data_IF_080829044973
#
_entry.id   IF_080829044973
#
_cell.length_a   1.000
_cell.length_b   1.000
_cell.length_c   1.000
_cell.angle_alpha   90.00
_cell.angle_beta   90.00
_cell.angle_gamma   90.00
#
_symmetry.space_group_name_H-M   'P 1'
#
loop_
_entity.id
_entity.type
_entity.pdbx_description
1 polymer ?
#
# COMPACT_ATOMS: atom_id res chain seq x y z
N UNK A 1 -20.29 -9.99 -33.72
CA UNK A 1 -18.63 -10.34 -33.43
C UNK A 1 -18.56 -9.89 -31.96
N UNK A 2 -18.50 -10.42 -31.27
CA UNK A 2 -18.98 -10.58 -29.81
C UNK A 2 -17.23 -9.66 -29.02
N UNK A 3 -17.29 -8.89 -28.30
CA UNK A 3 -16.82 -7.85 -27.66
C UNK A 3 -16.40 -8.93 -26.66
N UNK A 4 -15.04 -9.50 -26.88
CA UNK A 4 -14.59 -10.29 -25.50
C UNK A 4 -14.33 -9.29 -24.40
N UNK A 5 -14.84 -8.91 -23.49
CA UNK A 5 -14.77 -8.34 -22.29
C UNK A 5 -13.51 -8.80 -21.38
N UNK A 6 -13.05 -7.57 -21.71
CA UNK A 6 -11.39 -7.70 -21.22
C UNK A 6 -11.53 -7.23 -19.64
N UNK A 7 -12.08 -8.41 -18.95
CA UNK A 7 -11.74 -8.65 -17.34
C UNK A 7 -10.75 -7.49 -17.37
N UNK A 8 -10.97 -6.49 -16.33
CA UNK A 8 -9.98 -5.24 -15.96
C UNK A 8 -9.26 -5.93 -14.83
N UNK A 9 -7.87 -6.60 -14.90
CA UNK A 9 -6.95 -7.10 -13.93
C UNK A 9 -6.37 -5.44 -13.30
N UNK A 10 -6.40 -5.13 -13.94
CA UNK A 10 -5.90 -3.77 -13.43
C UNK A 10 -6.09 -3.43 -12.14
N UNK A 11 -7.41 -3.41 -11.54
CA UNK A 11 -8.29 -3.17 -10.69
C UNK A 11 -7.75 -3.81 -9.15
N UNK A 12 -7.59 -5.57 -9.32
CA UNK A 12 -7.35 -6.11 -8.63
C UNK A 12 -5.76 -5.87 -8.56
N UNK A 13 -4.95 -5.66 -9.51
CA UNK A 13 -3.52 -5.82 -9.36
C UNK A 13 -3.37 -4.06 -8.66
N UNK A 14 -3.94 -3.07 -8.60
CA UNK A 14 -3.70 -1.83 -7.85
C UNK A 14 -3.98 -2.11 -6.52
N UNK A 15 -5.19 -2.92 -6.10
CA UNK A 15 -5.24 -3.32 -4.89
C UNK A 15 -4.14 -3.95 -4.12
N UNK A 16 -4.02 -5.09 -4.87
CA UNK A 16 -3.00 -6.07 -4.14
C UNK A 16 -1.30 -5.25 -3.82
N UNK A 17 -1.25 -4.14 -4.96
CA UNK A 17 0.26 -3.77 -5.07
C UNK A 17 0.12 -2.32 -4.17
N UNK A 18 -0.78 -1.97 -3.46
CA UNK A 18 -1.34 -0.72 -2.85
C UNK A 18 -1.49 -1.30 -1.24
N UNK A 19 -1.47 -2.46 -1.39
CA UNK A 19 -1.56 -3.91 0.13
C UNK A 19 0.07 -3.72 0.34
N UNK A 20 0.49 -4.41 -0.62
CA UNK A 20 2.00 -4.75 -0.22
C UNK A 20 3.10 -2.94 -0.20
N UNK A 21 2.36 -2.31 -0.73
CA UNK A 21 3.18 -0.44 -0.17
C UNK A 21 2.99 -0.14 1.11
N UNK A 22 1.42 -0.54 1.14
CA UNK A 22 1.36 0.04 2.74
C UNK A 22 1.68 -1.37 4.25
N UNK A 23 1.90 -2.55 3.75
CA UNK A 23 2.08 -3.26 5.08
C UNK A 23 3.67 -3.28 4.82
N UNK A 24 4.48 -3.58 3.76
CA UNK A 24 5.88 -3.50 4.03
C UNK A 24 6.85 -2.87 4.52
N UNK A 25 6.38 -1.48 4.30
CA UNK A 25 6.71 -0.03 5.51
C UNK A 25 6.60 -0.68 6.85
N UNK A 26 5.39 -0.47 7.05
CA UNK A 26 5.49 -0.70 8.61
C UNK A 26 5.79 -2.10 9.23
N UNK A 27 5.95 -3.30 8.81
CA UNK A 27 6.55 -4.50 8.87
C UNK A 27 8.22 -4.00 9.15
N UNK A 28 8.68 -3.56 7.89
CA UNK A 28 9.75 -3.11 8.44
C UNK A 28 10.01 -2.08 9.56
N UNK A 29 9.56 -1.44 9.71
CA UNK A 29 9.73 -0.24 10.86
C UNK A 29 9.53 -1.17 12.32
N UNK A 30 8.59 -2.20 11.98
CA UNK A 30 8.02 -2.55 13.47
C UNK A 30 9.42 -3.86 13.71
N UNK A 31 9.69 -4.23 13.13
CA UNK A 31 11.05 -4.97 12.76
C UNK A 31 12.51 -4.60 13.46
N UNK A 32 12.39 -3.07 12.59
CA UNK A 32 13.35 -2.32 13.37
C UNK A 32 13.49 -1.82 14.29
N UNK A 33 12.15 -1.73 15.25
CA UNK A 33 11.66 -1.26 16.73
C UNK A 33 11.85 -2.36 17.71
N UNK A 34 11.87 -3.70 17.07
CA UNK A 34 12.23 -5.25 17.75
C UNK A 34 13.63 -5.45 17.76
N UNK A 35 14.77 -4.79 16.86
CA UNK A 35 15.91 -5.11 16.70
C UNK A 35 16.57 -3.95 17.39
N UNK A 36 15.90 -3.10 17.82
CA UNK A 36 16.57 -2.03 18.86
C UNK A 36 17.24 -0.68 17.80
N UNK A 37 17.45 -0.93 16.69
CA UNK A 37 18.11 -0.05 16.00
C UNK A 37 17.76 1.15 15.54
N UNK A 38 16.15 1.76 16.20
CA UNK A 38 15.50 2.74 16.11
C UNK A 38 15.72 3.34 17.55
N UNK A 39 16.09 2.93 18.38
CA UNK A 39 16.25 3.68 19.80
C UNK A 39 17.36 4.08 20.03
N UNK A 40 17.23 4.89 21.16
CA UNK A 40 18.10 5.79 21.36
C UNK A 40 19.73 5.76 20.94
N UNK A 41 20.54 6.52 20.37
CA UNK A 41 20.22 7.83 20.67
C UNK A 41 19.79 8.47 19.44
N UNK A 42 19.30 7.86 18.81
CA UNK A 42 18.94 8.64 17.23
C UNK A 42 17.76 9.07 17.02
N UNK A 43 17.48 9.81 17.99
CA UNK A 43 16.02 10.23 18.38
C UNK A 43 15.51 10.85 16.60
N UNK A 44 16.00 11.72 15.99
CA UNK A 44 15.87 12.14 14.97
C UNK A 44 15.87 11.06 13.20
N UNK A 45 16.07 9.77 13.87
CA UNK A 45 16.28 8.52 12.84
C UNK A 45 14.84 8.15 13.04
N UNK A 46 13.80 8.20 14.45
CA UNK A 46 12.89 7.80 14.63
C UNK A 46 11.65 8.77 14.01
N UNK A 47 11.84 9.57 14.14
CA UNK A 47 10.97 11.01 13.38
C UNK A 47 11.10 10.86 11.81
N UNK A 48 12.57 10.52 11.32
CA UNK A 48 12.22 10.45 9.86
C UNK A 48 11.89 8.86 9.26
N UNK A 49 11.83 7.87 10.12
CA UNK A 49 11.29 6.51 9.93
C UNK A 49 10.27 6.37 9.90
N UNK A 50 9.39 6.99 11.06
CA UNK A 50 8.26 7.01 11.42
C UNK A 50 7.68 7.91 10.50
N UNK A 51 8.00 9.56 10.08
CA UNK A 51 7.90 9.89 8.70
C UNK A 51 7.35 9.21 7.33
N UNK A 52 8.54 8.42 6.75
CA UNK A 52 8.76 7.69 5.91
C UNK A 52 7.76 6.90 5.45
N UNK A 53 7.74 6.17 7.22
CA UNK A 53 6.59 4.81 6.77
C UNK A 53 5.12 5.16 6.71
N UNK A 54 4.96 6.35 7.47
CA UNK A 54 3.16 7.18 7.36
C UNK A 54 3.03 7.66 5.92
N UNK A 55 4.13 7.97 4.93
CA UNK A 55 4.03 8.64 3.36
C UNK A 55 3.99 7.55 2.77
N UNK A 56 4.67 6.05 2.79
CA UNK A 56 4.08 5.05 1.81
C UNK A 56 3.22 4.50 2.61
N UNK A 57 2.36 4.32 3.81
CA UNK A 57 1.04 3.66 4.36
C UNK A 57 0.10 4.70 3.59
N UNK A 58 0.16 6.04 3.38
CA UNK A 58 -0.89 7.12 2.99
C UNK A 58 -1.03 6.03 1.85
N UNK A 59 0.27 6.46 0.69
CA UNK A 59 -0.09 6.09 -0.80
C UNK A 59 -0.42 4.71 -1.15
N UNK A 60 0.05 3.72 -0.20
CA UNK A 60 -0.65 1.95 -0.23
C UNK A 60 -1.85 2.07 -0.16
N UNK A 61 -2.49 2.89 0.68
CA UNK A 61 -4.02 3.06 1.24
C UNK A 61 -4.62 3.88 -0.12
N UNK A 62 -4.29 4.80 -0.69
CA UNK A 62 -4.58 5.60 -1.34
C UNK A 62 -4.49 4.39 -3.12
N UNK A 63 -3.55 3.90 -3.54
CA UNK A 63 -3.87 2.98 -4.75
C UNK A 63 -4.94 1.49 -4.03
N UNK A 64 -4.70 1.48 -3.20
CA UNK A 64 -5.94 0.19 -2.66
C UNK A 64 -7.30 0.77 -2.72
N UNK A 65 -7.68 2.28 -2.55
CA UNK A 65 -8.85 2.64 -2.83
C UNK A 65 -8.76 2.92 -4.25
N UNK A 66 -7.97 3.38 -5.14
CA UNK A 66 -7.99 3.47 -6.85
C UNK A 66 -8.90 1.89 -7.16
N UNK A 67 -7.89 1.14 -6.42
CA UNK A 67 -7.93 -0.34 -7.29
C UNK A 67 -9.69 -1.08 -7.08
N UNK A 68 -9.99 -0.84 -5.44
CA UNK A 68 -11.29 -0.80 -4.79
C UNK A 68 -11.98 -0.01 -5.83
N UNK A 69 -12.06 1.36 -6.11
CA UNK A 69 -13.12 1.93 -7.16
C UNK A 69 -12.68 1.07 -8.65
N UNK A 70 -12.28 1.06 -9.19
CA UNK A 70 -11.84 0.16 -10.26
C UNK A 70 -12.57 -1.27 -10.71
N UNK A 71 -12.27 -2.01 -9.30
CA UNK A 71 -13.24 -3.37 -9.40
C UNK A 71 -14.51 -3.27 -9.12
N UNK A 72 -15.24 -1.96 -8.67
CA UNK A 72 -16.55 -2.19 -8.39
C UNK A 72 -16.75 -1.52 -9.23
N UNK A 73 -16.41 -0.52 -10.53
CA UNK A 73 -16.77 0.27 -11.45
C UNK A 73 -16.75 -0.80 -12.37
N UNK A 74 -16.08 -1.95 -12.72
CA UNK A 74 -15.54 -2.72 -13.42
C UNK A 74 -16.96 -4.08 -13.60
N UNK A 75 -17.47 -4.22 -11.81
CA UNK A 75 -18.55 -4.92 -11.31
C UNK A 75 -19.87 -4.48 -11.84
N UNK A 76 -19.92 -3.43 -11.75
CA UNK A 76 -20.96 -2.38 -12.23
C UNK A 76 -21.77 -2.43 -13.79
N UNK A 77 -20.62 -2.52 -14.80
CA UNK A 77 -20.69 -2.43 -15.69
C UNK A 77 -20.63 -3.59 -16.89
N UNK A 78 -20.73 -5.25 -15.94
CA UNK A 78 -20.73 -5.84 -16.32
C UNK A 78 -21.90 -7.29 -16.21
#
# INVERSE_FOLDING_TARGET
>A
MGQKKRLGLTGPFLFAFGGVTALFPVLSFVKMLFEGRILWPYESAFIGMSTWTLVFVFLGLLMMGLGLEEILESSKNS
#
